data_IF_551234256839
#
_entry.id   IF_551234256839
#
_cell.length_a   1.000
_cell.length_b   1.000
_cell.length_c   1.000
_cell.angle_alpha   90.00
_cell.angle_beta   90.00
_cell.angle_gamma   90.00
#
_symmetry.space_group_name_H-M   'P 1'
#
loop_
_entity.id
_entity.type
_entity.pdbx_description
1 polymer ?
#
# COMPACT_ATOMS: atom_id res chain seq x y z
N UNK A 1 -30.64 -26.29 36.46
CA UNK A 1 -31.63 -26.48 34.68
C UNK A 1 -30.32 -25.54 34.40
N UNK A 2 -29.13 -26.24 33.84
CA UNK A 2 -27.84 -25.69 33.43
C UNK A 2 -27.95 -25.36 31.86
N UNK A 3 -27.74 -23.79 31.52
CA UNK A 3 -27.88 -22.95 30.50
C UNK A 3 -26.75 -23.26 29.69
N UNK A 4 -26.73 -24.46 29.09
CA UNK A 4 -25.90 -25.00 28.12
C UNK A 4 -25.73 -23.53 26.79
N UNK A 5 -24.59 -22.67 26.85
CA UNK A 5 -24.38 -21.81 26.03
C UNK A 5 -24.31 -22.30 25.17
N UNK A 6 -25.42 -22.22 23.94
CA UNK A 6 -25.12 -23.36 22.41
C UNK A 6 -23.88 -22.07 21.53
N UNK A 7 -22.53 -22.98 21.50
CA UNK A 7 -21.21 -23.04 21.08
C UNK A 7 -21.77 -22.28 19.68
N UNK A 8 -21.60 -20.74 19.07
CA UNK A 8 -21.43 -20.24 17.88
C UNK A 8 -20.89 -21.12 17.33
N UNK A 9 -21.76 -21.24 15.78
CA UNK A 9 -20.94 -22.18 14.86
C UNK A 9 -19.75 -20.95 14.17
N UNK A 10 -18.55 -21.57 13.74
CA UNK A 10 -17.14 -20.60 13.52
C UNK A 10 -17.75 -20.41 11.88
N UNK A 11 -18.05 -19.20 11.56
CA UNK A 11 -17.72 -19.29 10.02
C UNK A 11 -17.21 -18.30 9.74
N UNK A 12 -16.89 -18.09 7.97
CA UNK A 12 -16.05 -17.11 7.29
C UNK A 12 -16.90 -16.54 6.35
N UNK A 13 -17.06 -14.96 6.22
CA UNK A 13 -17.69 -14.35 5.75
C UNK A 13 -17.12 -14.05 4.52
N UNK A 14 -17.87 -13.38 3.28
CA UNK A 14 -17.02 -12.94 2.21
C UNK A 14 -18.24 -11.49 2.30
N UNK A 15 -17.25 -10.75 2.03
CA UNK A 15 -18.18 -9.42 0.98
C UNK A 15 -17.58 -8.76 0.13
N UNK A 16 -18.29 -8.64 -0.71
CA UNK A 16 -18.14 -7.81 -2.00
C UNK A 16 -18.49 -6.58 -1.90
N UNK A 17 -17.76 -5.67 -2.00
CA UNK A 17 -17.87 -4.05 -1.32
C UNK A 17 -18.51 -2.78 -2.35
N UNK A 18 -19.73 -3.09 -3.08
CA UNK A 18 -19.94 -1.77 -3.71
C UNK A 18 -19.85 0.04 -3.43
N UNK A 19 -20.05 0.37 -3.94
CA UNK A 19 -20.62 1.86 -3.78
C UNK A 19 -21.67 1.68 -2.78
N UNK A 20 -22.82 1.45 -3.23
CA UNK A 20 -23.89 1.70 -2.40
C UNK A 20 -24.36 0.95 -2.12
N UNK A 21 -24.39 -0.70 -2.76
CA UNK A 21 -24.55 -1.93 -1.57
C UNK A 21 -22.84 -3.24 -1.60
N UNK A 22 -23.32 -3.88 -0.13
CA UNK A 22 -22.78 -4.74 0.24
C UNK A 22 -23.46 -6.02 -0.21
N UNK A 23 -22.83 -6.97 -0.64
CA UNK A 23 -23.19 -8.43 -0.87
C UNK A 23 -22.46 -9.22 0.21
N UNK A 24 -22.55 -10.11 0.99
CA UNK A 24 -22.45 -10.38 1.92
C UNK A 24 -22.91 -12.02 2.08
N UNK A 25 -22.05 -13.21 2.01
CA UNK A 25 -21.92 -14.21 1.95
C UNK A 25 -21.46 -15.04 2.91
N UNK A 26 -21.85 -15.93 3.61
CA UNK A 26 -21.67 -16.90 4.73
C UNK A 26 -20.73 -18.54 4.33
N UNK A 27 -19.88 -18.64 3.75
CA UNK A 27 -19.55 -20.41 3.41
C UNK A 27 -20.35 -21.52 3.97
N UNK A 28 -20.07 -21.23 5.72
CA UNK A 28 -19.96 -22.61 6.16
C UNK A 28 -21.91 -22.88 5.98
N UNK A 29 -22.61 -22.10 5.91
CA UNK A 29 -24.44 -21.82 6.15
C UNK A 29 -24.61 -22.01 4.40
N UNK A 30 -23.77 -21.74 3.20
CA UNK A 30 -24.71 -20.64 2.00
C UNK A 30 -25.20 -20.01 2.08
N UNK A 31 -25.38 -18.71 2.97
CA UNK A 31 -25.84 -18.06 2.82
C UNK A 31 -25.54 -16.81 2.68
N UNK A 32 -27.07 -16.05 2.17
CA UNK A 32 -26.33 -15.31 0.72
C UNK A 32 -27.56 -13.57 1.87
N UNK A 33 -26.93 -12.63 1.37
CA UNK A 33 -27.70 -11.27 1.25
C UNK A 33 -27.09 -9.98 0.93
N UNK A 34 -28.34 -9.35 0.52
CA UNK A 34 -27.75 -7.77 0.13
C UNK A 34 -28.04 -6.70 1.45
N UNK A 35 -27.56 -5.65 1.43
CA UNK A 35 -27.20 -4.88 2.34
C UNK A 35 -26.67 -3.41 1.51
N UNK A 36 -27.58 -2.09 2.13
CA UNK A 36 -27.41 -0.53 1.31
C UNK A 36 -25.30 -0.58 2.46
N UNK A 37 -24.58 0.17 1.24
CA UNK A 37 -22.99 0.08 2.18
C UNK A 37 -23.09 1.66 3.14
N UNK A 38 -23.94 1.87 4.04
CA UNK A 38 -23.99 3.02 4.66
C UNK A 38 -24.12 2.77 6.02
N UNK A 39 -24.59 3.27 7.23
CA UNK A 39 -24.20 3.18 8.68
C UNK A 39 -25.24 2.15 8.93
N UNK A 40 -26.11 2.36 8.44
CA UNK A 40 -28.04 1.38 8.73
C UNK A 40 -27.56 -0.24 8.65
N UNK A 41 -26.99 0.20 6.96
CA UNK A 41 -27.00 -1.56 6.32
C UNK A 41 -26.16 -2.23 7.06
N UNK A 42 -24.91 -1.43 6.98
CA UNK A 42 -23.54 -2.02 8.11
C UNK A 42 -24.50 -2.33 9.74
N UNK A 43 -24.73 -1.61 10.37
CA UNK A 43 -25.28 -1.90 12.10
C UNK A 43 -26.11 -3.38 11.60
N UNK A 44 -27.05 -3.33 10.45
CA UNK A 44 -27.63 -4.91 10.08
C UNK A 44 -26.92 -6.46 10.21
N UNK A 45 -25.84 -5.51 8.80
CA UNK A 45 -24.92 -6.39 8.64
C UNK A 45 -24.52 -7.53 10.05
N UNK A 46 -24.03 -6.41 10.28
CA UNK A 46 -22.99 -6.88 12.03
C UNK A 46 -24.26 -7.40 12.92
N UNK A 47 -25.24 -6.96 13.12
CA UNK A 47 -26.15 -7.63 13.86
C UNK A 47 -26.60 -9.17 13.48
N UNK A 48 -26.86 -9.61 12.25
CA UNK A 48 -26.45 -10.62 11.86
C UNK A 48 -25.36 -11.62 11.87
N UNK A 49 -24.27 -10.97 11.69
CA UNK A 49 -23.02 -11.95 12.13
C UNK A 49 -22.78 -12.15 13.55
N UNK A 50 -23.73 -11.12 14.47
CA UNK A 50 -23.64 -11.13 15.79
C UNK A 50 -24.06 -12.74 16.32
N UNK A 51 -25.25 -13.19 15.80
CA UNK A 51 -25.49 -14.70 15.91
C UNK A 51 -23.92 -15.61 15.82
N UNK A 52 -23.50 -15.54 15.21
CA UNK A 52 -22.26 -16.64 14.49
C UNK A 52 -20.78 -16.13 15.53
N UNK A 53 -19.52 -17.33 15.57
CA UNK A 53 -18.29 -16.89 15.76
C UNK A 53 -17.92 -16.58 14.46
N UNK A 54 -17.75 -15.78 14.08
CA UNK A 54 -17.06 -15.09 12.57
C UNK A 54 -15.28 -15.15 12.90
N UNK A 55 -14.43 -16.17 12.20
CA UNK A 55 -13.15 -16.61 12.50
C UNK A 55 -12.84 -15.30 11.15
N UNK A 56 -12.96 -14.89 10.19
CA UNK A 56 -12.82 -13.88 9.14
C UNK A 56 -14.19 -13.06 8.67
N UNK A 57 -13.80 -11.95 8.56
CA UNK A 57 -14.50 -11.13 7.58
C UNK A 57 -13.73 -10.74 6.72
N UNK A 58 -13.43 -11.39 5.06
CA UNK A 58 -13.19 -11.65 4.28
C UNK A 58 -13.82 -9.83 2.92
N UNK A 59 -13.24 -9.18 2.74
CA UNK A 59 -13.33 -8.30 1.58
C UNK A 59 -12.40 -7.56 0.61
N UNK A 60 -12.50 -7.49 -0.53
CA UNK A 60 -11.66 -6.95 -1.38
C UNK A 60 -11.52 -5.34 -0.99
N UNK A 61 -10.23 -4.93 -1.38
CA UNK A 61 -9.42 -3.45 -1.25
C UNK A 61 -10.36 -2.72 -2.58
N UNK A 62 -11.39 -1.76 -2.16
CA UNK A 62 -12.63 -1.54 -3.53
C UNK A 62 -12.21 -0.27 -3.40
N UNK A 63 -11.09 0.63 -3.68
CA UNK A 63 -11.09 2.09 -3.77
C UNK A 63 -11.91 2.62 -2.44
N UNK A 64 -11.35 2.45 -0.96
CA UNK A 64 -11.78 2.99 0.30
C UNK A 64 -13.44 2.69 0.71
N UNK A 65 -14.79 1.95 -0.45
CA UNK A 65 -15.59 1.35 0.29
C UNK A 65 -15.94 0.57 1.14
N UNK A 66 -14.56 0.17 1.45
CA UNK A 66 -14.07 -1.41 2.39
C UNK A 66 -13.86 -1.03 3.95
N UNK A 67 -13.61 0.84 3.76
CA UNK A 67 -13.28 0.77 5.12
C UNK A 67 -14.24 0.93 6.11
N UNK A 68 -15.46 1.56 6.04
CA UNK A 68 -16.60 1.89 6.88
C UNK A 68 -16.85 0.60 7.35
N UNK A 69 -16.83 -0.41 6.68
CA UNK A 69 -17.77 -2.05 7.14
C UNK A 69 -16.33 -2.74 7.64
N UNK A 70 -14.90 -2.40 7.40
CA UNK A 70 -14.11 -3.16 8.17
C UNK A 70 -13.72 -2.08 9.56
N UNK A 71 -14.25 -0.71 9.46
CA UNK A 71 -14.02 -0.54 10.92
C UNK A 71 -14.86 -0.34 11.88
N UNK A 72 -16.31 -0.75 11.87
CA UNK A 72 -17.17 -1.04 12.38
C UNK A 72 -17.06 -2.43 12.84
N UNK A 73 -16.84 -3.25 12.00
CA UNK A 73 -16.59 -4.49 12.13
C UNK A 73 -14.92 -5.04 13.12
N UNK A 74 -14.02 -4.17 12.96
CA UNK A 74 -12.71 -4.16 14.25
C UNK A 74 -13.35 -3.35 15.25
N UNK A 75 -14.43 -2.36 15.63
CA UNK A 75 -15.16 -2.00 16.73
C UNK A 75 -15.90 -3.48 17.70
N UNK A 76 -15.91 -3.82 16.34
CA UNK A 76 -16.77 -5.61 17.28
C UNK A 76 -16.30 -6.30 17.81
N UNK A 77 -14.71 -6.25 17.13
CA UNK A 77 -13.57 -7.19 17.38
C UNK A 77 -13.50 -8.24 16.83
N UNK A 78 -14.06 -8.41 15.42
CA UNK A 78 -14.29 -9.00 14.45
C UNK A 78 -12.78 -9.01 13.63
N UNK A 79 -12.42 -10.19 13.39
CA UNK A 79 -11.35 -10.40 12.40
C UNK A 79 -11.44 -10.38 10.95
N UNK A 80 -10.94 -8.99 10.49
CA UNK A 80 -11.16 -8.19 9.35
C UNK A 80 -9.51 -8.79 8.56
N UNK A 81 -10.39 -9.64 7.03
CA UNK A 81 -8.81 -9.54 6.43
C UNK A 81 -9.23 -8.45 4.73
N UNK A 82 -8.69 -7.85 4.91
CA UNK A 82 -8.79 -6.79 3.22
C UNK A 82 -7.73 -7.50 2.04
N UNK A 83 -7.71 -7.69 1.28
CA UNK A 83 -7.16 -8.80 0.75
C UNK A 83 -7.18 -7.93 -0.86
N UNK A 84 -5.83 -8.09 -1.65
CA UNK A 84 -6.24 -7.48 -2.93
C UNK A 84 -6.92 -8.22 -3.92
N UNK A 85 -7.61 -7.53 -4.91
CA UNK A 85 -8.43 -7.82 -5.99
C UNK A 85 -7.68 -9.10 -6.45
N UNK A 86 -6.31 -9.02 -7.21
CA UNK A 86 -5.63 -9.47 -7.46
C UNK A 86 -5.84 -11.12 -7.16
N UNK A 87 -5.86 -11.45 -5.68
CA UNK A 87 -5.59 -12.69 -4.92
C UNK A 87 -6.65 -13.29 -5.19
N UNK A 88 -7.91 -12.71 -5.29
CA UNK A 88 -9.49 -12.65 -5.77
C UNK A 88 -9.69 -13.28 -7.14
N UNK A 89 -9.17 -12.89 -8.19
CA UNK A 89 -9.32 -12.78 -9.62
C UNK A 89 -8.75 -14.50 -9.78
N UNK A 90 -7.34 -14.72 -9.21
CA UNK A 90 -6.35 -15.57 -9.23
C UNK A 90 -6.91 -16.74 -8.74
N UNK A 91 -7.64 -16.67 -7.66
CA UNK A 91 -8.33 -17.59 -6.64
C UNK A 91 -9.28 -18.24 -7.84
N UNK A 92 -10.26 -17.18 -7.98
CA UNK A 92 -11.69 -17.43 -9.35
C UNK A 92 -11.07 -18.55 -10.56
N UNK A 93 -9.71 -17.71 -10.73
CA UNK A 93 -9.49 -18.45 -12.07
C UNK A 93 -9.13 -20.46 -11.89
N UNK A 94 -8.21 -20.07 -11.02
CA UNK A 94 -7.60 -21.76 -10.16
C UNK A 94 -9.00 -22.91 -10.01
N UNK A 95 -10.34 -22.23 -9.47
CA UNK A 95 -11.69 -22.97 -9.38
C UNK A 95 -12.57 -22.94 -10.26
N UNK A 96 -11.93 -22.14 -11.60
CA UNK A 96 -12.56 -22.70 -13.00
C UNK A 96 -14.28 -21.55 -12.68
N UNK A 97 -14.07 -20.37 -12.31
CA UNK A 97 -14.93 -20.12 -11.95
C UNK A 97 -14.86 -18.71 -13.08
N UNK A 98 -16.00 -18.80 -14.14
CA UNK A 98 -15.89 -17.40 -15.16
C UNK A 98 -16.99 -16.78 -14.98
N UNK A 99 -18.71 -16.90 -14.20
CA UNK A 99 -19.37 -16.40 -14.57
C UNK A 99 -19.38 -15.12 -13.03
N UNK A 100 -19.71 -14.26 -13.46
CA UNK A 100 -19.43 -13.03 -12.42
C UNK A 100 -21.00 -12.40 -12.49
N UNK A 101 -21.00 -12.18 -10.98
CA UNK A 101 -22.21 -11.34 -10.26
C UNK A 101 -21.96 -11.38 -8.96
N UNK A 102 -22.10 -9.77 -8.12
CA UNK A 102 -21.69 -9.51 -6.79
C UNK A 102 -22.31 -10.60 -6.17
N UNK A 103 -23.11 -11.59 -6.00
CA UNK A 103 -23.70 -12.68 -5.62
C UNK A 103 -22.38 -13.91 -5.45
N UNK A 104 -22.20 -14.35 -6.42
CA UNK A 104 -20.67 -14.89 -7.02
C UNK A 104 -19.84 -14.73 -6.22
N UNK A 105 -19.45 -13.27 -6.45
CA UNK A 105 -18.49 -12.65 -6.22
C UNK A 105 -18.15 -13.09 -4.50
N UNK A 106 -19.50 -11.92 -3.87
CA UNK A 106 -19.34 -12.69 -2.68
C UNK A 106 -18.88 -13.83 -1.77
N UNK A 107 -19.85 -14.99 -2.51
CA UNK A 107 -19.47 -16.08 -2.37
C UNK A 107 -17.63 -16.94 -2.67
N UNK A 108 -17.49 -16.68 -3.83
CA UNK A 108 -15.61 -16.75 -3.85
C UNK A 108 -15.35 -15.95 -2.91
N UNK A 109 -15.11 -15.33 -2.04
CA UNK A 109 -14.26 -14.25 -1.05
C UNK A 109 -14.18 -15.25 -0.08
N UNK A 110 -15.71 -15.37 0.40
CA UNK A 110 -15.78 -16.23 1.32
C UNK A 110 -15.16 -17.59 1.27
N UNK A 111 -15.42 -18.54 0.16
CA UNK A 111 -13.99 -19.64 0.33
C UNK A 111 -13.16 -19.24 0.21
N UNK A 112 -12.69 -18.55 -0.43
CA UNK A 112 -11.06 -17.91 -0.61
C UNK A 112 -10.74 -17.80 1.09
N UNK A 113 -11.40 -17.23 1.71
CA UNK A 113 -11.16 -16.72 3.39
C UNK A 113 -11.31 -17.93 4.28
N UNK A 114 -11.81 -19.08 3.91
CA UNK A 114 -12.06 -20.58 4.15
C UNK A 114 -10.78 -21.39 4.10
N UNK A 115 -10.59 -21.04 2.86
CA UNK A 115 -9.53 -22.24 1.94
C UNK A 115 -8.06 -21.28 2.11
N UNK A 116 -7.84 -20.57 1.64
CA UNK A 116 -6.57 -19.53 2.28
C UNK A 116 -6.44 -19.41 3.09
N UNK A 117 -7.02 -19.03 4.12
CA UNK A 117 -7.13 -18.59 5.42
C UNK A 117 -6.45 -17.20 5.70
N UNK A 118 -6.66 -16.15 5.13
CA UNK A 118 -5.62 -15.00 4.38
C UNK A 118 -5.48 -14.04 6.40
N UNK A 119 -4.39 -13.84 6.91
CA UNK A 119 -3.90 -13.15 7.75
C UNK A 119 -5.03 -12.35 8.12
N UNK A 120 -5.34 -11.56 9.28
CA UNK A 120 -6.55 -10.64 9.68
C UNK A 120 -5.51 -9.40 9.39
N UNK A 121 -6.03 -8.58 8.79
CA UNK A 121 -5.42 -6.64 8.32
C UNK A 121 -5.52 -6.43 9.80
N UNK A 122 -4.02 -5.21 10.42
CA UNK A 122 -4.74 -4.66 11.58
C UNK A 122 -5.43 -3.73 11.70
N UNK A 123 -5.99 -2.89 12.09
CA UNK A 123 -6.43 -1.99 12.35
C UNK A 123 -5.90 -0.29 12.35
N UNK A 124 -6.19 0.24 11.70
CA UNK A 124 -5.06 1.52 10.71
C UNK A 124 -5.65 2.67 11.66
N UNK A 125 -4.71 3.52 12.56
CA UNK A 125 -4.58 4.34 13.65
C UNK A 125 -5.22 5.61 12.13
N UNK A 126 -6.34 6.62 13.12
CA UNK A 126 -6.65 7.61 12.08
C UNK A 126 -5.50 8.74 11.83
N UNK A 127 -4.51 8.79 12.48
CA UNK A 127 -3.45 9.74 12.17
C UNK A 127 -3.07 8.72 10.81
N UNK A 128 -2.48 7.69 10.94
CA UNK A 128 -2.26 6.70 9.74
C UNK A 128 -2.76 6.84 8.48
N UNK A 129 -4.31 7.10 8.39
CA UNK A 129 -5.31 6.93 7.42
C UNK A 129 -5.21 8.80 6.65
N UNK A 130 -4.92 9.56 7.72
CA UNK A 130 -5.21 11.07 7.46
C UNK A 130 -3.91 11.31 6.58
N UNK A 131 -2.77 10.82 7.07
CA UNK A 131 -1.20 11.12 6.94
C UNK A 131 -1.30 10.30 5.13
N UNK A 132 -1.86 8.76 4.95
CA UNK A 132 -1.45 8.61 3.71
C UNK A 132 -2.70 9.26 2.74
N UNK A 133 -3.51 9.74 3.30
CA UNK A 133 -5.06 10.56 2.43
C UNK A 133 -3.88 11.85 1.87
N UNK A 134 -2.93 12.77 2.72
CA UNK A 134 -2.09 13.61 2.67
C UNK A 134 -1.66 13.44 1.19
N UNK A 135 -0.14 12.27 1.70
CA UNK A 135 0.66 11.81 0.61
C UNK A 135 -0.17 11.58 -0.72
N UNK A 136 -1.35 11.01 -0.98
CA UNK A 136 -2.01 10.83 -1.92
C UNK A 136 -2.36 12.29 -2.87
N UNK A 137 -3.17 13.04 -1.89
CA UNK A 137 -2.98 14.17 -2.39
C UNK A 137 -1.81 14.91 -3.37
N UNK A 138 -1.19 14.96 -2.02
CA UNK A 138 0.28 15.72 -2.65
C UNK A 138 0.45 15.05 -4.46
N UNK A 139 0.63 13.73 -4.27
CA UNK A 139 0.99 13.23 -5.29
C UNK A 139 0.25 13.36 -6.46
N UNK A 140 -1.34 13.56 -6.71
CA UNK A 140 -2.39 14.50 -7.37
C UNK A 140 -1.63 15.19 -7.90
N UNK A 141 -1.31 16.13 -6.75
CA UNK A 141 -1.10 18.09 -6.99
C UNK A 141 -0.20 17.84 -7.51
N UNK A 142 1.37 17.23 -7.72
CA UNK A 142 2.53 17.41 -8.19
C UNK A 142 1.96 16.71 -9.33
N UNK A 143 1.63 15.81 -9.94
CA UNK A 143 1.50 15.11 -10.76
C UNK A 143 0.82 16.43 -12.24
N UNK A 144 -0.61 16.90 -11.49
CA UNK A 144 -1.42 18.22 -11.99
C UNK A 144 -0.20 19.10 -12.48
N UNK A 145 0.58 19.48 -11.69
CA UNK A 145 2.08 20.83 -11.47
C UNK A 145 2.62 20.10 -13.19
N UNK A 146 3.38 19.14 -12.91
CA UNK A 146 3.71 18.70 -14.18
C UNK A 146 3.60 18.64 -15.30
N UNK A 147 1.91 18.17 -15.61
CA UNK A 147 1.18 18.53 -16.99
C UNK A 147 1.22 19.60 -17.11
N UNK A 148 0.78 20.67 -16.59
CA UNK A 148 1.08 22.31 -16.57
C UNK A 148 2.30 22.63 -16.58
N UNK A 149 3.35 22.19 -16.18
CA UNK A 149 4.70 22.45 -16.36
C UNK A 149 4.98 22.25 -18.15
N UNK A 150 4.58 20.84 -18.19
CA UNK A 150 4.66 20.35 -19.78
C UNK A 150 3.51 21.46 -20.99
N UNK A 151 2.92 21.51 -20.40
CA UNK A 151 1.57 22.50 -21.04
C UNK A 151 2.45 24.02 -21.37
N UNK A 152 2.85 24.59 -20.81
CA UNK A 152 3.61 26.11 -20.39
C UNK A 152 5.02 25.62 -21.62
N UNK A 153 5.25 24.62 -21.81
CA UNK A 153 6.83 24.48 -22.76
C UNK A 153 6.52 24.02 -23.90
N UNK A 154 4.76 23.89 -24.65
CA UNK A 154 4.55 23.10 -25.73
C UNK A 154 3.34 24.88 -26.36
N UNK A 155 2.75 24.95 -25.07
CA UNK A 155 1.65 26.33 -25.53
C UNK A 155 2.07 27.41 -26.13
N UNK A 156 1.55 28.05 -27.56
CA UNK A 156 1.72 29.25 -27.54
C UNK A 156 1.37 30.67 -26.34
N UNK A 157 2.44 31.69 -26.53
CA UNK A 157 2.48 32.87 -25.62
C UNK A 157 1.03 33.58 -24.65
N UNK A 158 0.06 33.21 -25.87
CA UNK A 158 -1.48 33.97 -25.50
C UNK A 158 -1.66 32.82 -23.79
N UNK A 159 -1.06 31.77 -23.90
CA UNK A 159 -1.69 30.82 -22.89
C UNK A 159 -0.57 30.80 -21.29
N UNK A 160 0.45 31.26 -21.29
CA UNK A 160 1.13 31.12 -20.62
C UNK A 160 1.17 31.92 -19.35
N UNK A 161 -0.03 32.59 -19.53
CA UNK A 161 -0.39 32.96 -18.11
C UNK A 161 -1.62 32.78 -17.30
N UNK A 162 -2.08 32.04 -18.41
CA UNK A 162 -3.28 31.06 -17.22
C UNK A 162 -2.32 29.72 -17.35
N UNK A 163 -1.60 29.26 -18.00
CA UNK A 163 -0.65 27.43 -16.77
C UNK A 163 0.04 28.52 -15.86
N UNK A 164 0.59 29.70 -15.80
CA UNK A 164 1.84 29.93 -14.53
C UNK A 164 0.73 30.39 -13.38
N UNK A 165 -0.67 30.91 -13.53
CA UNK A 165 -1.41 30.68 -12.48
C UNK A 165 -1.60 29.81 -12.16
N UNK A 166 -2.23 28.59 -12.94
CA UNK A 166 -2.19 26.89 -12.35
C UNK A 166 -1.54 26.88 -11.50
N UNK A 167 -0.23 26.50 -11.93
CA UNK A 167 1.04 26.14 -11.61
C UNK A 167 1.21 26.87 -10.26
N UNK A 168 0.89 28.24 -9.63
CA UNK A 168 1.01 28.71 -8.93
C UNK A 168 0.06 28.40 -7.74
N UNK A 169 -1.45 28.51 -8.01
CA UNK A 169 -2.50 27.86 -7.15
C UNK A 169 -2.22 26.07 -7.39
N UNK A 170 -1.50 25.47 -7.75
CA UNK A 170 -0.92 24.27 -7.26
C UNK A 170 0.14 24.23 -6.65
N UNK A 171 1.39 24.71 -6.67
CA UNK A 171 2.40 24.83 -5.59
C UNK A 171 2.12 25.34 -3.96
N UNK A 172 0.92 26.40 -3.96
CA UNK A 172 0.45 27.16 -2.71
C UNK A 172 -0.27 25.82 -2.00
N UNK A 173 -0.78 24.79 -2.91
CA UNK A 173 -2.01 23.35 -2.25
C UNK A 173 -0.53 22.19 -1.50
N UNK A 174 -0.02 22.19 -3.05
CA UNK A 174 1.59 21.22 -2.36
C UNK A 174 1.88 21.40 -0.77
N UNK A 175 2.57 22.84 -0.82
CA UNK A 175 2.69 23.53 0.38
C UNK A 175 2.01 23.39 1.64
N UNK A 176 0.85 23.44 1.24
CA UNK A 176 -0.32 23.07 2.47
C UNK A 176 -0.44 21.77 2.86
N UNK A 177 0.04 21.09 1.77
CA UNK A 177 0.30 19.68 2.29
C UNK A 177 0.93 19.08 3.01
N UNK A 178 2.32 19.69 2.62
CA UNK A 178 3.53 19.49 2.88
C UNK A 178 3.09 20.01 4.75
N UNK A 179 2.58 21.36 5.14
CA UNK A 179 2.96 21.29 6.22
C UNK A 179 2.09 20.69 7.26
N UNK A 180 0.80 19.90 6.55
CA UNK A 180 -0.11 19.38 7.11
C UNK A 180 0.66 17.73 7.56
N UNK A 181 1.56 17.57 6.30
CA UNK A 181 2.35 15.84 7.20
C UNK A 181 3.47 16.17 8.00
N UNK A 182 4.13 17.36 8.06
CA UNK A 182 4.76 17.45 8.55
C UNK A 182 4.07 17.54 10.42
N UNK A 183 3.54 18.44 10.45
CA UNK A 183 2.82 18.30 11.59
C UNK A 183 2.05 16.93 12.39
N UNK A 184 1.76 16.35 11.65
CA UNK A 184 1.29 14.89 11.83
C UNK A 184 1.98 14.01 12.24
N UNK A 185 3.74 14.37 11.63
CA UNK A 185 4.85 13.50 11.42
C UNK A 185 5.22 13.77 13.29
N UNK A 186 5.11 15.20 13.66
CA UNK A 186 5.66 15.38 14.99
C UNK A 186 4.74 15.05 15.96
N UNK A 187 3.57 14.97 15.58
CA UNK A 187 2.30 14.67 16.76
C UNK A 187 2.81 12.85 16.93
N UNK A 188 3.52 12.55 16.28
CA UNK A 188 4.18 11.30 16.87
C UNK A 188 5.91 10.65 17.11
N UNK A 189 6.25 10.50 18.18
CA UNK A 189 7.48 10.36 18.65
C UNK A 189 8.42 9.49 17.91
N UNK A 190 7.78 8.24 17.49
CA UNK A 190 8.28 7.27 16.86
C UNK A 190 8.39 7.31 15.66
N UNK A 191 7.74 8.39 15.13
CA UNK A 191 7.62 8.58 13.50
C UNK A 191 8.66 10.06 13.27
N UNK A 192 8.88 10.84 14.07
CA UNK A 192 9.96 12.30 14.17
C UNK A 192 11.51 11.50 14.43
N UNK A 193 11.41 10.37 15.26
CA UNK A 193 12.84 9.58 15.44
C UNK A 193 13.31 9.06 13.63
N UNK A 194 12.30 8.51 13.46
CA UNK A 194 12.80 7.52 12.65
C UNK A 194 12.92 8.91 11.17
N UNK A 195 12.08 9.42 10.91
CA UNK A 195 12.11 10.86 10.11
C UNK A 195 13.60 11.25 10.59
N UNK A 196 14.07 11.70 11.23
CA UNK A 196 15.93 12.47 11.48
C UNK A 196 16.62 11.30 11.35
N UNK A 197 16.86 9.76 11.71
CA UNK A 197 17.25 8.69 11.11
C UNK A 197 17.88 9.03 9.41
N UNK A 198 16.36 8.76 8.82
CA UNK A 198 16.09 8.64 7.66
C UNK A 198 16.67 9.84 6.82
N UNK A 199 16.54 10.88 7.32
CA UNK A 199 16.78 12.37 6.79
C UNK A 199 18.41 12.73 6.40
N UNK A 200 18.88 11.83 7.16
CA UNK A 200 20.48 11.99 7.88
C UNK A 200 21.25 11.59 6.61
N UNK A 201 20.91 10.34 5.58
CA UNK A 201 21.12 9.76 4.72
C UNK A 201 20.98 10.77 3.16
N UNK A 202 22.48 11.18 2.70
CA UNK A 202 22.17 11.65 1.77
C UNK A 202 21.20 11.51 0.42
N UNK A 203 20.46 12.48 0.18
CA UNK A 203 19.16 11.59 -1.06
C UNK A 203 18.28 11.45 -0.88
N UNK A 204 17.97 11.38 0.84
CA UNK A 204 16.77 11.05 1.33
C UNK A 204 16.05 12.75 1.35
N UNK A 205 15.31 12.66 0.90
CA UNK A 205 13.99 13.96 0.69
C UNK A 205 12.55 14.05 1.70
N UNK A 206 11.78 14.52 2.21
CA UNK A 206 10.75 14.40 2.71
C UNK A 206 9.55 13.61 2.23
N UNK A 207 9.67 13.43 0.67
CA UNK A 207 8.72 12.69 -0.01
C UNK A 207 9.43 11.53 0.52
N UNK A 208 10.50 11.03 0.39
CA UNK A 208 10.43 9.46 0.59
C UNK A 208 10.10 9.12 2.07
N UNK A 209 10.80 9.91 2.86
CA UNK A 209 10.54 10.06 4.42
C UNK A 209 8.91 9.18 5.22
N UNK A 210 8.45 10.25 4.29
CA UNK A 210 6.75 10.38 4.28
C UNK A 210 5.74 9.15 3.91
N UNK A 211 6.57 8.91 2.74
CA UNK A 211 6.19 7.69 2.10
C UNK A 211 6.53 6.15 2.55
N UNK A 212 7.83 6.39 3.01
CA UNK A 212 8.14 5.18 3.90
C UNK A 212 7.87 4.95 5.56
N UNK A 213 6.91 6.32 6.03
CA UNK A 213 6.17 5.99 7.34
C UNK A 213 4.97 5.25 7.20
N UNK A 214 4.26 6.14 5.73
CA UNK A 214 3.04 5.59 5.75
C UNK A 214 2.80 3.94 5.14
N UNK A 215 3.59 3.98 4.09
CA UNK A 215 3.61 2.64 3.07
C UNK A 215 4.39 1.58 3.38
N UNK A 216 5.51 2.00 4.32
CA UNK A 216 6.30 0.88 4.79
C UNK A 216 6.69 0.69 6.13
N UNK A 217 5.48 0.37 6.96
CA UNK A 217 5.84 0.39 8.71
C UNK A 217 6.91 -0.78 9.01
N UNK A 218 7.02 -1.54 8.31
CA UNK A 218 7.49 -2.60 8.46
C UNK A 218 9.49 -2.10 7.94
N UNK A 219 9.56 -1.07 8.19
CA UNK A 219 11.05 -0.48 7.97
C UNK A 219 12.14 -0.80 9.23
N UNK A 220 13.17 -1.24 9.43
CA UNK A 220 13.82 -1.66 10.33
C UNK A 220 13.56 -2.85 11.06
N UNK A 221 12.32 -3.96 11.05
CA UNK A 221 11.85 -4.97 11.12
C UNK A 221 12.14 -6.25 10.06
N UNK A 222 12.36 -6.03 9.27
CA UNK A 222 12.22 -7.23 8.02
C UNK A 222 14.48 -7.17 7.96
N UNK A 223 14.58 -8.49 7.24
CA UNK A 223 15.33 -8.68 6.49
C UNK A 223 15.48 -7.78 5.49
N UNK A 224 16.93 -7.76 4.45
CA UNK A 224 17.94 -7.40 3.66
C UNK A 224 16.71 -8.04 2.26
N UNK A 225 16.48 -9.14 2.59
CA UNK A 225 15.85 -9.81 1.26
C UNK A 225 14.16 -9.40 1.60
N UNK A 226 13.72 -10.04 2.60
CA UNK A 226 12.63 -9.75 2.97
C UNK A 226 11.74 -8.07 2.56
N UNK A 227 12.77 -6.96 2.83
CA UNK A 227 12.29 -5.33 2.66
C UNK A 227 12.80 -5.22 0.94
N UNK A 228 13.49 -5.76 0.39
CA UNK A 228 14.09 -5.51 -1.18
C UNK A 228 12.77 -6.45 -1.79
N UNK A 229 11.94 -7.22 -1.51
CA UNK A 229 10.90 -7.90 -2.32
C UNK A 229 9.86 -6.99 -1.92
N UNK A 230 9.71 -6.79 -0.70
CA UNK A 230 8.48 -5.71 -0.18
C UNK A 230 8.05 -4.20 -1.44
N UNK A 231 9.13 -3.91 -1.19
CA UNK A 231 9.46 -2.52 -2.84
C UNK A 231 9.80 -3.60 -3.46
N UNK A 232 9.84 -4.36 -4.25
CA UNK A 232 9.89 -4.95 -5.47
C UNK A 232 10.84 -4.52 -6.25
N UNK A 233 12.23 -4.77 -5.85
CA UNK A 233 13.60 -4.41 -6.60
C UNK A 233 14.69 -5.78 -5.99
N UNK A 234 13.94 -6.79 -5.81
CA UNK A 234 14.58 -7.84 -5.50
C UNK A 234 14.63 -8.65 -6.97
N UNK A 235 15.89 -8.71 -7.31
CA UNK A 235 15.55 -9.83 -8.66
C UNK A 235 14.32 -10.91 -8.63
N UNK A 236 13.82 -11.43 -9.28
CA UNK A 236 13.39 -12.46 -8.61
C UNK A 236 13.92 -14.14 -10.33
N UNK A 237 13.94 -14.58 -9.48
CA UNK A 237 13.86 -15.75 -10.40
C UNK A 237 12.99 -16.19 -10.87
N UNK A 238 13.43 -16.70 -12.07
CA UNK A 238 12.19 -17.48 -13.53
C UNK A 238 13.14 -18.87 -14.04
N UNK A 239 13.75 -19.80 -13.26
CA UNK A 239 14.14 -20.84 -13.46
C UNK A 239 13.36 -21.65 -13.57
N UNK A 240 13.61 -22.74 -15.01
CA UNK A 240 12.12 -23.40 -14.95
C UNK A 240 13.13 -24.91 -15.78
N UNK A 241 13.22 -26.27 -15.05
CA UNK A 241 14.33 -27.00 -15.80
C UNK A 241 16.06 -26.59 -15.91
N UNK A 242 15.98 -26.61 -17.29
CA UNK A 242 17.49 -26.29 -17.33
C UNK A 242 17.49 -25.17 -17.99
N UNK A 243 16.21 -24.11 -18.01
CA UNK A 243 16.46 -22.97 -18.65
C UNK A 243 16.82 -21.95 -17.59
N UNK A 244 17.80 -21.20 -17.69
CA UNK A 244 17.78 -20.25 -16.45
C UNK A 244 17.31 -18.46 -17.04
N UNK A 245 15.76 -18.02 -16.77
CA UNK A 245 15.55 -17.32 -17.03
C UNK A 245 16.28 -15.75 -16.59
N UNK A 246 16.23 -14.47 -17.78
CA UNK A 246 16.17 -13.44 -16.89
C UNK A 246 15.88 -12.77 -15.82
N UNK A 247 16.26 -12.57 -14.62
CA UNK A 247 15.93 -12.09 -13.40
C UNK A 247 15.27 -10.93 -13.47
N UNK A 248 14.25 -10.52 -13.39
CA UNK A 248 13.51 -9.30 -13.71
C UNK A 248 13.05 -9.08 -11.64
N UNK A 249 12.49 -7.42 -11.62
CA UNK A 249 12.05 -6.85 -10.46
C UNK A 249 11.01 -7.07 -11.36
N UNK A 250 9.53 -7.57 -9.81
CA UNK A 250 8.25 -7.84 -10.01
C UNK A 250 7.73 -7.83 -8.93
N UNK A 251 6.32 -6.99 -8.87
CA UNK A 251 5.69 -6.83 -7.54
C UNK A 251 5.80 -5.39 -6.36
N UNK A 252 5.81 -5.94 -5.35
CA UNK A 252 5.73 -4.92 -4.45
C UNK A 252 5.30 -3.60 -4.30
N UNK A 253 5.75 -2.97 -3.52
CA UNK A 253 4.71 -1.78 -3.57
C UNK A 253 5.47 -0.66 -4.08
N UNK A 254 4.51 -0.07 -4.86
CA UNK A 254 4.63 0.23 -6.12
C UNK A 254 4.99 1.96 -5.92
N UNK A 255 4.30 2.75 -5.01
CA UNK A 255 4.52 3.55 -4.44
C UNK A 255 5.41 4.43 -3.27
N UNK A 256 6.11 3.32 -3.36
CA UNK A 256 7.46 2.71 -2.65
C UNK A 256 8.67 2.94 -3.63
N UNK A 257 8.86 1.91 -4.28
CA UNK A 257 9.30 2.08 -5.51
C UNK A 257 9.57 3.29 -6.09
N UNK A 258 8.20 3.48 -6.48
CA UNK A 258 8.35 4.94 -7.39
C UNK A 258 9.24 6.27 -6.83
N UNK A 259 8.80 6.42 -5.54
CA UNK A 259 9.09 7.76 -5.04
C UNK A 259 11.50 7.11 -4.62
N UNK A 260 11.43 5.87 -4.16
CA UNK A 260 12.74 5.57 -4.32
C UNK A 260 13.70 5.18 -5.29
N UNK A 261 13.47 5.52 -6.45
CA UNK A 261 13.72 5.72 -7.74
C UNK A 261 14.26 6.91 -7.54
N UNK A 262 13.36 8.00 -7.67
CA UNK A 262 13.63 9.27 -7.65
C UNK A 262 14.72 10.02 -6.43
N UNK A 263 14.61 8.73 -5.38
CA UNK A 263 15.48 9.56 -4.22
C UNK A 263 16.73 8.82 -4.66
N UNK A 264 17.25 7.89 -5.55
CA UNK A 264 18.01 6.91 -5.62
C UNK A 264 19.03 7.56 -6.51
N UNK A 265 18.36 8.47 -7.54
CA UNK A 265 18.59 9.02 -8.41
C UNK A 265 19.42 10.53 -8.37
N UNK A 266 18.81 11.05 -7.15
CA UNK A 266 19.58 12.12 -6.62
C UNK A 266 20.44 11.62 -5.69
N UNK A 267 20.64 10.53 -4.95
CA UNK A 267 21.57 9.61 -4.46
C UNK A 267 22.93 9.14 -5.10
N UNK A 268 22.84 9.44 -6.38
CA UNK A 268 23.66 8.72 -7.16
C UNK A 268 24.46 9.97 -7.51
N UNK A 269 24.39 11.21 -7.37
CA UNK A 269 24.88 12.50 -7.43
C UNK A 269 26.03 12.57 -5.63
N UNK A 270 24.74 12.84 -4.99
CA UNK A 270 25.19 13.68 -3.50
C UNK A 270 25.99 12.24 -2.72
N UNK A 271 24.99 10.76 -2.57
CA UNK A 271 25.70 9.68 -1.64
C UNK A 271 26.59 9.36 -2.21
N UNK A 272 27.97 9.33 -1.38
CA UNK A 272 28.93 8.36 -1.59
C UNK A 272 29.26 7.14 -2.09
N UNK A 273 28.39 6.66 -1.04
CA UNK A 273 28.39 5.01 -1.09
C UNK A 273 27.50 4.99 -2.57
N UNK A 274 26.20 4.94 -2.71
CA UNK A 274 25.53 4.73 -4.22
C UNK A 274 25.81 5.27 -5.09
N UNK A 275 27.04 6.57 -4.86
CA UNK A 275 27.50 7.17 -6.64
C UNK A 275 28.47 6.27 -7.03
N UNK A 276 29.28 5.02 -6.12
CA UNK A 276 30.49 4.65 -6.59
C UNK A 276 30.17 3.41 -6.65
N UNK A 277 29.20 2.94 -6.18
CA UNK A 277 28.63 1.57 -6.42
C UNK A 277 27.88 1.83 -7.82
N UNK A 278 26.87 2.89 -8.44
CA UNK A 278 26.37 3.35 -9.20
C UNK A 278 27.71 3.26 -10.57
N UNK A 279 28.58 3.83 -10.09
CA UNK A 279 29.78 4.15 -10.91
C UNK A 279 30.40 2.90 -11.47
N UNK A 280 30.25 2.06 -10.52
CA UNK A 280 31.28 0.54 -10.85
C UNK A 280 30.14 -0.43 -11.66
N UNK A 281 29.06 -0.06 -11.37
CA UNK A 281 28.41 -1.11 -12.04
C UNK A 281 27.98 -0.69 -13.63
N UNK A 282 28.29 0.76 -13.84
CA UNK A 282 28.37 1.09 -15.33
C UNK A 282 29.43 0.91 -15.70
N UNK A 283 30.88 0.78 -15.10
CA UNK A 283 32.09 0.30 -15.56
C UNK A 283 32.18 -0.86 -16.03
N UNK A 284 31.56 -1.67 -14.96
CA UNK A 284 31.26 -3.37 -15.88
C UNK A 284 30.20 -3.46 -16.58
N UNK A 285 29.53 -2.51 -17.54
CA UNK A 285 28.53 -2.67 -18.63
C UNK A 285 27.34 -3.17 -18.40
N UNK A 286 26.96 -2.88 -17.23
CA UNK A 286 24.96 -2.66 -16.49
C UNK A 286 24.69 -1.92 -17.47
N UNK A 287 23.73 -1.89 -18.07
CA UNK A 287 22.55 -0.79 -17.80
C UNK A 287 22.12 0.14 -17.07
N UNK A 288 22.39 1.48 -17.61
CA UNK A 288 22.10 2.61 -16.77
C UNK A 288 20.48 2.18 -15.34
N UNK A 289 19.75 1.53 -16.16
CA UNK A 289 18.02 1.18 -15.63
C UNK A 289 18.25 -0.26 -15.15
N UNK A 290 19.24 -0.60 -14.99
CA UNK A 290 19.76 -1.88 -14.15
C UNK A 290 20.35 -1.69 -12.90
N UNK A 291 21.51 -0.97 -13.20
CA UNK A 291 22.42 -0.30 -12.46
C UNK A 291 21.72 0.57 -10.92
N UNK A 292 21.04 1.88 -11.61
CA UNK A 292 19.67 2.58 -10.56
C UNK A 292 19.05 1.52 -9.92
N UNK A 293 18.36 0.24 -10.31
CA UNK A 293 17.72 -0.68 -9.27
C UNK A 293 18.51 -1.06 -8.56
N UNK A 294 19.46 -1.64 -9.01
CA UNK A 294 20.50 -2.35 -8.25
C UNK A 294 20.85 -1.12 -6.53
N UNK A 295 21.38 -0.06 -7.29
CA UNK A 295 21.31 0.99 -6.42
C UNK A 295 20.09 1.42 -5.39
N UNK A 296 18.60 1.22 -6.04
CA UNK A 296 17.82 1.34 -4.80
C UNK A 296 17.43 0.19 -4.52
N UNK A 297 18.13 -0.99 -4.15
CA UNK A 297 17.94 -1.81 -3.75
C UNK A 297 18.96 -1.77 -2.34
N UNK A 298 20.57 -1.46 -2.90
CA UNK A 298 21.52 -1.17 -2.04
C UNK A 298 20.78 -0.10 -0.97
N UNK A 299 19.94 0.89 -1.69
CA UNK A 299 19.79 2.15 -0.67
C UNK A 299 18.73 1.61 0.15
N UNK A 300 17.74 1.38 0.24
CA UNK A 300 16.58 0.81 0.63
C UNK A 300 17.13 0.00 1.81
N UNK A 301 18.35 -1.26 1.69
CA UNK A 301 18.73 -2.17 2.36
C UNK A 301 19.30 -1.28 3.97
N UNK A 302 20.19 -0.08 3.03
CA UNK A 302 20.54 0.73 4.22
C UNK A 302 19.75 1.46 4.66
N UNK A 303 18.75 1.97 4.46
CA UNK A 303 17.73 2.60 5.29
C UNK A 303 17.23 2.01 6.20
N UNK A 304 16.64 0.66 5.71
CA UNK A 304 16.24 -0.31 7.01
C UNK A 304 17.41 -0.72 7.79
N UNK A 305 18.33 -0.85 7.62
CA UNK A 305 19.17 -0.91 9.09
C UNK A 305 19.59 0.24 9.67
N UNK A 306 20.00 1.54 9.16
CA UNK A 306 19.37 3.27 9.90
C UNK A 306 18.54 2.46 11.08
N UNK A 307 17.61 2.50 10.47
CA UNK A 307 16.24 2.34 11.20
C UNK A 307 16.07 1.22 12.34
N UNK A 308 16.62 -0.24 11.60
CA UNK A 308 16.65 -1.59 12.94
C UNK A 308 17.88 -0.99 14.13
N UNK A 309 19.03 -0.19 13.66
CA UNK A 309 19.96 -0.60 14.37
C UNK A 309 20.21 1.14 15.36
N UNK A 310 18.82 1.84 15.23
CA UNK A 310 18.94 3.29 15.43
C UNK A 310 19.76 4.21 15.31
N UNK A 311 20.58 4.51 14.05
CA UNK A 311 21.74 4.97 13.93
C UNK A 311 21.76 6.25 12.56
N UNK A 312 22.48 7.10 12.91
CA UNK A 312 21.73 7.25 11.88
C UNK A 312 23.04 7.46 10.48
N UNK A 313 23.18 7.85 9.46
CA UNK A 313 24.07 7.84 8.34
C UNK A 313 25.66 8.37 9.02
N UNK A 314 26.09 7.20 8.53
CA UNK A 314 28.29 7.03 8.97
C UNK A 314 28.20 6.78 7.82
N UNK A 315 29.48 7.64 7.26
CA UNK A 315 30.09 7.44 6.14
C UNK A 315 31.63 7.57 5.92
#
# INVERSE_FOLDING_TARGET
>A
MTNLKKSKTLVNVGVDVGKQYLDVHIYEKDLHWQDENNSEGITRILKRLSHYKVERLIMEATGRYEFVLAEAAHNKRIPVCIVKPLAIRRYAGAINQTAKTDKIDAAIIAEFGAIVQPQATPRKSKNLIAIKDLISRRRQLMSLRTQEMNRLGIMGKAFEVSCKRIIKCLDQEIARMEKRLAKHVEEQAEWTEKQILLKSAPGVGDTLVYTILADLPEIGTLSNKEISALVGVAPMNRDSGKLRGKRRVQGGRASVRTILYMATLSATQCNPVIRDFYRKLVAQGKHKKVAITACMRKFITMLNAMVRDQSEWAY
#
